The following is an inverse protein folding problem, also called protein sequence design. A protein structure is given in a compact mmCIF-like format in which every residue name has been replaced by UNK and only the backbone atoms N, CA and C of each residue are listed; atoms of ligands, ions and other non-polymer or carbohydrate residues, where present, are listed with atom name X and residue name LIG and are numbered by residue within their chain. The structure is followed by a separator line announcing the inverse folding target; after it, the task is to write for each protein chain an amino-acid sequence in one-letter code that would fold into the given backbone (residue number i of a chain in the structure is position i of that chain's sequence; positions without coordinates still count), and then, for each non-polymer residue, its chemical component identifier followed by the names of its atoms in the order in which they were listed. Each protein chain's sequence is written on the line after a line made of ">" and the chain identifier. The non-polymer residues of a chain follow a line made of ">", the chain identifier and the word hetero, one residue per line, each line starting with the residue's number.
data_IF_187283365172
#
_entry.id   IF_187283365172
#
_cell.length_a   1.000
_cell.length_b   1.000
_cell.length_c   1.000
_cell.angle_alpha   90.00
_cell.angle_beta   90.00
_cell.angle_gamma   90.00
#
_symmetry.space_group_name_H-M   'P 1'
#
loop_
_entity.id
_entity.type
_entity.pdbx_description
1 polymer ?
#
# COMPACT_ATOMS: atom_id res chain seq x y z
N UNK A 1 5.90 -7.01 -14.72
CA UNK A 1 5.96 -5.58 -14.22
C UNK A 1 5.10 -5.95 -12.59
N UNK A 2 6.18 -5.69 -11.44
CA UNK A 2 5.83 -5.82 -10.16
C UNK A 2 5.08 -4.40 -9.27
N UNK A 3 3.85 -4.48 -8.63
CA UNK A 3 3.80 -3.13 -7.92
C UNK A 3 4.44 -3.31 -6.72
N UNK A 4 5.01 -1.87 -5.93
CA UNK A 4 5.84 -2.27 -5.08
C UNK A 4 5.28 -0.53 -4.18
N UNK A 5 4.84 -0.88 -3.09
CA UNK A 5 4.45 0.15 -2.03
C UNK A 5 5.63 1.73 -2.36
N UNK A 6 5.51 1.99 -2.61
CA UNK A 6 6.75 3.80 -2.69
C UNK A 6 7.34 3.90 -1.51
N UNK A 7 6.75 3.68 -0.15
CA UNK A 7 7.85 4.47 0.58
C UNK A 7 8.51 3.01 1.28
N UNK A 8 8.51 1.99 0.58
CA UNK A 8 9.54 0.45 1.06
C UNK A 8 10.96 1.20 0.25
N UNK A 9 10.79 1.71 -1.11
CA UNK A 9 11.99 2.02 -1.99
C UNK A 9 12.40 3.46 -1.62
N UNK A 10 12.36 4.33 -0.34
CA UNK A 10 12.90 5.31 0.40
C UNK A 10 12.14 6.76 0.01
N UNK A 11 10.70 6.45 -1.04
CA UNK A 11 10.00 7.72 -1.14
C UNK A 11 9.37 7.72 0.47
N UNK A 12 9.43 9.65 0.41
CA UNK A 12 8.91 10.12 1.85
C UNK A 12 7.27 9.96 1.95
N UNK A 13 6.71 8.81 1.66
CA UNK A 13 5.42 9.25 1.58
C UNK A 13 4.57 8.70 3.18
N UNK A 14 4.97 8.27 3.75
CA UNK A 14 5.20 7.98 5.03
C UNK A 14 4.20 8.79 5.66
N UNK A 15 3.47 8.56 6.34
CA UNK A 15 2.38 9.28 7.52
C UNK A 15 3.15 10.38 8.46
N UNK A 16 4.36 10.11 8.32
CA UNK A 16 5.27 10.94 9.53
C UNK A 16 6.11 11.68 8.77
N UNK A 17 6.25 11.78 7.00
CA UNK A 17 6.69 12.34 5.98
C UNK A 17 8.38 11.52 6.24
N UNK A 18 8.60 10.42 6.63
CA UNK A 18 9.52 9.57 6.35
C UNK A 18 9.48 8.41 5.30
N UNK A 19 9.88 7.38 5.23
CA UNK A 19 9.90 6.25 4.40
C UNK A 19 9.89 4.38 5.22
N UNK A 20 9.94 3.68 4.82
CA UNK A 20 9.81 2.30 5.28
C UNK A 20 10.88 1.74 4.20
N UNK A 21 11.96 2.49 3.80
CA UNK A 21 12.93 1.80 2.71
C UNK A 21 13.31 0.69 3.74
N UNK A 22 13.52 -0.25 3.06
CA UNK A 22 13.72 -1.74 2.97
C UNK A 22 14.50 -2.03 1.91
N UNK A 23 15.91 -2.83 2.32
CA UNK A 23 17.17 -2.93 1.75
C UNK A 23 16.66 -3.91 0.28
N UNK A 24 16.11 -5.04 0.75
CA UNK A 24 16.03 -6.59 -0.33
C UNK A 24 14.52 -5.88 -1.14
N UNK A 25 13.93 -5.17 -0.94
CA UNK A 25 12.88 -4.77 -1.77
C UNK A 25 13.64 -3.81 -2.91
N UNK A 26 14.99 -3.01 -2.28
CA UNK A 26 15.07 -1.99 -3.18
C UNK A 26 16.16 -3.09 -4.11
N UNK A 27 16.68 -3.89 -3.94
CA UNK A 27 17.38 -4.82 -4.49
C UNK A 27 16.68 -5.54 -5.20
N UNK A 28 15.16 -5.98 -5.15
CA UNK A 28 14.67 -7.12 -6.21
C UNK A 28 14.37 -6.09 -7.02
N UNK A 29 14.07 -4.15 -6.65
CA UNK A 29 13.38 -3.54 -7.14
C UNK A 29 14.72 -3.17 -8.68
N UNK A 30 15.81 -3.12 -8.82
CA UNK A 30 16.64 -3.38 -9.31
C UNK A 30 16.79 -4.31 -10.61
N UNK A 31 16.29 -5.02 -10.16
CA UNK A 31 16.55 -6.50 -10.81
C UNK A 31 15.32 -6.66 -11.37
N UNK A 32 13.90 -6.34 -11.35
CA UNK A 32 12.66 -6.43 -12.15
C UNK A 32 12.15 -4.79 -12.49
N UNK A 33 10.91 -5.06 -13.67
CA UNK A 33 10.20 -4.34 -14.04
C UNK A 33 9.57 -3.99 -13.26
N UNK A 34 9.37 -2.58 -12.07
CA UNK A 34 8.30 -2.04 -11.11
C UNK A 34 8.08 -1.14 -11.26
N UNK A 35 6.37 -0.67 -10.98
CA UNK A 35 5.62 0.28 -10.69
C UNK A 35 5.60 0.74 -9.42
N UNK A 36 5.97 1.71 -8.79
CA UNK A 36 5.66 2.27 -7.19
C UNK A 36 4.35 3.22 -7.24
N UNK A 37 3.78 2.97 -6.54
CA UNK A 37 2.91 3.48 -5.87
C UNK A 37 2.58 4.16 -4.54
N UNK A 38 1.54 5.25 -4.27
CA UNK A 38 1.37 5.25 -2.77
C UNK A 38 -0.36 5.66 -2.78
N UNK A 39 -0.96 4.77 -2.75
CA UNK A 39 -2.28 4.83 -2.28
C UNK A 39 -3.00 6.25 -1.55
N UNK A 40 -2.69 6.51 -0.34
CA UNK A 40 -3.06 7.81 0.31
C UNK A 40 -2.25 9.11 -0.30
N UNK A 41 -1.17 9.30 -0.83
CA UNK A 41 -0.39 9.90 -1.61
C UNK A 41 -1.52 10.09 -2.43
N UNK A 42 -2.50 9.54 -3.10
CA UNK A 42 -2.79 9.79 -4.68
C UNK A 42 -4.61 10.15 -4.28
N UNK A 43 -4.26 9.47 -2.84
CA UNK A 43 -5.86 10.01 -1.98
C UNK A 43 -5.54 11.51 -2.06
N UNK A 44 -5.07 12.21 -1.91
CA UNK A 44 -4.59 13.86 -1.98
C UNK A 44 -4.07 13.77 -0.11
N UNK A 45 -3.81 12.94 0.44
CA UNK A 45 -3.39 13.04 1.91
C UNK A 45 -1.71 13.40 1.43
N UNK A 46 -1.45 14.63 1.84
CA UNK A 46 0.21 14.74 2.16
C UNK A 46 0.86 13.73 3.10
N UNK A 47 2.16 14.17 3.11
CA UNK A 47 3.33 14.06 4.13
C UNK A 47 4.32 15.26 5.10
N UNK A 48 3.68 15.51 6.16
CA UNK A 48 3.12 14.11 7.15
C UNK A 48 1.51 14.05 7.17
N UNK A 49 0.99 13.64 7.59
CA UNK A 49 -0.53 13.54 8.01
C UNK A 49 -0.70 13.04 9.33
N UNK A 50 -2.11 12.64 9.94
CA UNK A 50 -2.49 11.66 10.53
C UNK A 50 -2.78 10.83 10.39
N UNK A 51 -2.13 9.48 11.09
CA UNK A 51 -2.29 7.82 11.26
C UNK A 51 -3.41 7.48 11.23
N UNK A 52 -4.33 6.87 10.05
CA UNK A 52 -5.24 6.46 9.85
C UNK A 52 -5.30 4.51 9.93
N UNK A 53 -5.96 3.83 10.83
CA UNK A 53 -6.38 2.86 11.09
C UNK A 53 -8.03 2.39 10.81
N UNK A 54 -8.65 1.14 9.83
CA UNK A 54 -9.33 0.70 9.97
C UNK A 54 -10.32 -0.11 11.14
N UNK A 55 -11.04 0.64 11.23
CA UNK A 55 -12.15 -0.37 12.31
C UNK A 55 -13.73 -0.44 11.74
N UNK A 56 -14.09 -1.27 11.76
CA UNK A 56 -15.52 -1.68 11.41
C UNK A 56 -15.81 -1.56 9.82
N UNK A 57 -14.72 -1.71 8.93
CA UNK A 57 -14.16 -1.56 7.62
C UNK A 57 -14.45 0.24 7.30
N UNK A 58 -14.30 0.98 8.47
CA UNK A 58 -14.12 2.52 7.97
C UNK A 58 -12.67 2.96 8.31
N UNK A 59 -12.00 3.75 7.29
CA UNK A 59 -10.50 4.36 8.07
C UNK A 59 -11.24 6.17 8.87
N UNK A 60 -10.50 5.39 9.81
CA UNK A 60 -10.49 6.72 10.92
C UNK A 60 -9.65 7.31 11.29
N UNK A 61 -8.68 8.81 11.74
CA UNK A 61 -7.74 8.99 11.86
C UNK A 61 -8.02 8.98 13.64
N UNK A 62 -6.45 9.21 14.45
CA UNK A 62 -6.86 9.22 15.42
C UNK A 62 -7.32 10.51 16.26
N UNK A 63 -7.65 11.69 15.63
CA UNK A 63 -8.47 12.40 15.73
C UNK A 63 -9.73 12.61 15.78
N UNK A 64 -10.21 11.43 15.26
CA UNK A 64 -11.99 11.32 14.65
C UNK A 64 -12.16 11.09 13.44
N UNK A 65 -11.88 11.53 12.27
CA UNK A 65 -12.08 11.82 11.12
C UNK A 65 -12.39 10.57 10.14
N UNK A 66 -12.96 10.94 9.19
CA UNK A 66 -13.26 9.50 8.39
C UNK A 66 -12.64 9.72 7.06
N UNK A 67 -11.73 9.27 6.56
CA UNK A 67 -11.34 9.04 5.37
C UNK A 67 -11.45 7.90 4.54
N UNK A 68 -12.76 7.32 4.99
CA UNK A 68 -12.55 6.36 3.96
C UNK A 68 -13.10 5.94 2.84
N UNK A 69 -13.90 7.33 2.44
CA UNK A 69 -13.89 7.61 0.64
C UNK A 69 -12.39 8.08 -0.04
N UNK A 70 -11.80 8.31 1.39
CA UNK A 70 -10.36 9.31 0.27
C UNK A 70 -9.65 7.92 0.15
N UNK A 71 -9.48 6.86 0.96
CA UNK A 71 -8.63 6.41 1.19
C UNK A 71 -9.18 5.20 0.08
N UNK A 72 -10.24 4.79 -0.10
CA UNK A 72 -11.04 4.00 -1.54
C UNK A 72 -10.90 4.72 -2.51
N UNK A 73 -10.85 6.14 -2.82
CA UNK A 73 -10.50 6.61 -4.22
C UNK A 73 -8.85 6.59 -4.52
N UNK A 74 -8.52 6.74 -3.63
CA UNK A 74 -6.78 6.61 -3.60
C UNK A 74 -6.50 5.08 -3.99
N UNK A 75 -6.95 3.80 -3.66
CA UNK A 75 -6.95 3.00 -4.15
C UNK A 75 -7.35 2.71 -5.02
N UNK A 76 -8.20 3.02 -5.75
CA UNK A 76 -8.59 3.21 -7.17
C UNK A 76 -7.98 3.71 -8.20
N UNK A 77 -7.11 5.08 -8.15
CA UNK A 77 -6.52 5.44 -8.37
C UNK A 77 -5.03 5.16 -8.76
N UNK A 78 -4.90 4.11 -7.91
CA UNK A 78 -3.90 3.56 -8.14
C UNK A 78 -3.86 2.18 -8.97
N UNK A 79 -4.72 1.54 -8.31
CA UNK A 79 -5.11 0.42 -9.05
C UNK A 79 -5.16 0.59 -10.88
N UNK A 80 -5.90 1.71 -11.29
CA UNK A 80 -6.03 2.34 -12.15
C UNK A 80 -3.99 2.61 -13.24
N UNK A 81 -3.21 3.57 -12.14
CA UNK A 81 -2.36 3.69 -12.44
C UNK A 81 -0.89 3.01 -12.75
N UNK A 82 -1.23 1.49 -11.92
CA UNK A 82 -0.64 0.58 -12.28
C UNK A 82 -0.94 -0.78 -13.42
N UNK A 83 -2.81 -0.91 -13.90
CA UNK A 83 -2.80 -0.85 -15.08
C UNK A 83 -2.44 -0.39 -16.34
N UNK A 84 -2.34 1.16 -16.37
CA UNK A 84 -1.78 1.77 -17.04
C UNK A 84 -0.52 1.69 -17.26
N UNK A 85 0.47 1.63 -16.61
CA UNK A 85 1.89 1.04 -16.82
C UNK A 85 2.03 0.28 -17.39
N UNK A 86 1.36 -1.34 -16.71
CA UNK A 86 1.68 -2.29 -17.47
C UNK A 86 1.12 -2.32 -19.07
N UNK A 87 -0.04 -1.39 -19.45
CA UNK A 87 -0.58 -1.60 -20.66
C UNK A 87 0.41 -0.55 -21.93
N UNK A 88 1.07 0.44 -21.14
CA UNK A 88 1.77 1.44 -22.01
C UNK A 88 3.16 0.70 -22.09
N UNK A 89 3.47 -0.20 -20.97
CA UNK A 89 5.02 -0.65 -21.35
C UNK A 89 4.80 -2.51 -22.22
N UNK A 90 3.71 -3.02 -22.35
CA UNK A 90 3.21 -4.24 -22.79
C UNK A 90 4.11 -5.20 -21.89
N UNK A 91 2.99 -5.09 -20.33
CA UNK A 91 3.82 -6.33 -19.31
C UNK A 91 2.64 -6.55 -18.72
N UNK A 92 2.79 -7.68 -18.41
CA UNK A 92 1.79 -8.24 -17.35
C UNK A 92 2.42 -7.88 -15.69
N UNK A 93 1.56 -7.62 -14.98
CA UNK A 93 1.66 -6.88 -13.28
C UNK A 93 1.48 -8.75 -13.20
N UNK A 94 2.82 -8.79 -12.75
CA UNK A 94 3.36 -10.34 -12.17
C UNK A 94 3.01 -10.69 -10.47
N UNK A 95 2.74 -9.47 -9.76
CA UNK A 95 2.50 -9.54 -8.22
C UNK A 95 2.80 -7.88 -7.71
N UNK A 96 2.69 -8.27 -6.54
CA UNK A 96 3.25 -7.03 -5.97
C UNK A 96 3.53 -7.15 -4.08
N UNK A 97 4.84 -6.54 -4.04
CA UNK A 97 4.80 -6.22 -2.58
C UNK A 97 4.89 -5.11 -2.06
N UNK A 98 4.16 -5.25 -0.69
CA UNK A 98 3.31 -3.95 -0.15
C UNK A 98 3.62 -3.63 1.31
N UNK A 99 3.38 -2.18 1.85
CA UNK A 99 3.85 -2.06 3.15
C UNK A 99 2.43 -3.18 4.14
N UNK A 100 3.37 -3.73 4.78
CA UNK A 100 2.24 -4.71 5.88
C UNK A 100 1.72 -3.65 6.97
N UNK A 101 0.81 -3.83 7.44
CA UNK A 101 -0.21 -3.21 8.00
C UNK A 101 -0.85 -1.78 8.01
N UNK A 102 -0.67 -1.25 6.84
CA UNK A 102 -1.36 -0.27 6.29
C UNK A 102 -2.66 -0.20 6.22
N UNK A 103 -3.56 0.96 6.14
CA UNK A 103 -4.73 0.79 5.81
C UNK A 103 -5.05 0.86 4.59
N UNK A 104 -3.87 1.20 3.37
CA UNK A 104 -4.37 1.14 1.87
C UNK A 104 -3.65 -0.13 1.51
N UNK A 105 -2.41 -0.90 1.97
CA UNK A 105 -1.35 -1.41 1.49
C UNK A 105 -1.34 -3.11 2.35
N UNK A 106 -1.48 -3.13 3.47
CA UNK A 106 -1.94 -3.95 4.53
C UNK A 106 -2.01 -5.09 4.00
N UNK A 107 -1.68 -6.60 3.88
CA UNK A 107 -2.18 -7.78 3.49
C UNK A 107 -2.06 -8.86 4.53
N UNK A 108 -3.42 -9.41 4.78
CA UNK A 108 -3.63 -10.18 5.54
C UNK A 108 -3.61 -10.05 6.96
N UNK A 109 -2.78 -8.38 7.49
CA UNK A 109 -3.21 -8.31 8.75
C UNK A 109 -3.09 -6.78 8.74
N UNK A 110 -4.04 -5.94 9.72
CA UNK A 110 -3.94 -4.19 9.65
C UNK A 110 -3.96 -4.27 11.18
N UNK A 111 -3.85 -2.74 11.31
CA UNK A 111 -3.88 -2.47 12.82
C UNK A 111 -5.32 -2.52 12.99
N UNK A 112 -5.91 -2.23 14.36
CA UNK A 112 -7.59 -2.95 14.72
C UNK A 112 -8.05 -1.77 15.03
N UNK A 113 -7.60 -0.17 14.65
CA UNK A 113 -8.83 0.76 14.85
C UNK A 113 -8.02 1.33 16.19
N UNK A 114 -7.52 0.71 17.30
CA UNK A 114 -7.30 1.31 18.79
C UNK A 114 -6.02 2.05 18.49
N UNK A 115 -5.41 2.60 17.87
CA UNK A 115 -3.83 3.10 17.71
C UNK A 115 -3.05 2.91 19.07
N UNK A 116 -3.21 1.86 18.97
CA UNK A 116 -2.23 0.40 20.09
C UNK A 116 -1.48 0.03 19.51
N UNK A 117 -0.75 0.02 18.28
CA UNK A 117 -0.16 -1.12 17.41
C UNK A 117 -0.72 -2.60 17.68
N UNK A 118 -2.02 -2.44 17.93
CA UNK A 118 -2.70 -4.00 17.75
C UNK A 118 -3.18 -4.19 16.88
N UNK A 119 -2.86 -5.55 16.29
CA UNK A 119 -3.22 -6.15 14.87
C UNK A 119 -4.39 -7.24 14.45
N UNK A 120 -5.36 -7.12 13.79
CA UNK A 120 -6.07 -7.84 12.81
C UNK A 120 -6.47 -8.16 11.95
N UNK A 121 -6.88 -9.49 11.70
CA UNK A 121 -6.96 -9.86 10.54
C UNK A 121 -8.13 -9.10 9.43
N UNK A 122 -7.10 -8.83 8.28
CA UNK A 122 -7.56 -7.64 6.94
C UNK A 122 -6.62 -7.69 6.08
N UNK A 123 -7.22 -6.40 5.04
CA UNK A 123 -6.38 -6.61 4.27
C UNK A 123 -6.52 -4.36 4.05
N UNK A 124 -5.51 -4.07 3.50
CA UNK A 124 -6.08 -2.41 3.36
C UNK A 124 -6.76 -2.56 2.02
N UNK A 125 -7.38 -1.36 1.62
CA UNK A 125 -8.41 -0.83 0.70
C UNK A 125 -7.90 -1.33 -0.34
N UNK A 126 -6.16 -0.69 -0.87
CA UNK A 126 -5.65 -1.23 -2.16
C UNK A 126 -5.43 -2.33 -2.34
N UNK A 127 -4.89 -3.19 -1.54
CA UNK A 127 -4.86 -4.92 -1.23
C UNK A 127 -6.20 -5.56 -1.87
N UNK A 128 -7.16 -5.16 -1.32
CA UNK A 128 -8.38 -5.19 -1.46
C UNK A 128 -8.41 -5.67 -2.89
N UNK A 129 -8.99 -4.38 -3.73
CA UNK A 129 -8.57 -4.68 -5.29
C UNK A 129 -7.31 -5.22 -6.06
N UNK A 130 -6.82 -5.34 -5.56
CA UNK A 130 -5.30 -6.29 -5.86
C UNK A 130 -6.11 -7.57 -5.83
N UNK A 131 -6.26 -8.34 -5.08
CA UNK A 131 -6.55 -9.47 -4.57
C UNK A 131 -7.75 -9.88 -5.58
N UNK A 132 -9.02 -9.12 -5.52
CA UNK A 132 -9.74 -9.31 -6.22
C UNK A 132 -9.64 -9.05 -8.01
N UNK A 133 -8.81 -8.78 -8.14
CA UNK A 133 -8.40 -9.11 -9.67
C UNK A 133 -6.92 -9.99 -9.64
N UNK A 134 -7.02 -11.19 -8.60
CA UNK A 134 -5.86 -12.27 -8.70
C UNK A 134 -4.45 -11.86 -8.28
N UNK A 135 -4.27 -10.39 -8.04
CA UNK A 135 -2.77 -10.15 -8.13
C UNK A 135 -2.70 -10.79 -6.78
N UNK A 136 -1.49 -11.53 -6.71
CA UNK A 136 -0.62 -12.01 -5.69
C UNK A 136 0.30 -11.34 -4.89
N UNK A 137 -0.16 -11.24 -3.65
CA UNK A 137 0.53 -10.00 -2.94
C UNK A 137 1.19 -10.16 -1.88
N UNK A 138 2.52 -10.23 -1.60
CA UNK A 138 3.29 -9.92 -0.32
C UNK A 138 3.69 -8.95 0.31
N UNK A 139 3.79 -8.80 1.67
CA UNK A 139 4.47 -8.02 2.32
C UNK A 139 6.26 -7.53 2.72
N UNK A 140 6.30 -6.69 2.71
CA UNK A 140 8.41 -6.65 3.09
C UNK A 140 8.75 -7.41 3.77
N UNK A 141 7.77 -7.92 5.00
CA UNK A 141 7.79 -9.07 5.99
C UNK A 141 8.20 -10.24 5.54
N UNK A 142 8.06 -10.72 3.86
CA UNK A 142 8.27 -11.60 3.96
C UNK A 142 9.05 -11.57 2.25
N UNK A 143 9.95 -12.37 2.15
CA UNK A 143 10.86 -12.20 1.28
C UNK A 143 10.97 -12.70 0.07
N UNK A 144 10.25 -12.22 -1.75
CA UNK A 144 9.96 -12.85 -2.34
C UNK A 144 11.14 -13.49 -3.43
N UNK A 145 12.28 -13.59 -2.83
CA UNK A 145 13.72 -14.05 -3.28
C UNK A 145 14.11 -15.32 -2.45
N UNK A 146 13.29 -15.70 -1.65
CA UNK A 146 13.36 -17.27 -0.56
C UNK A 146 12.63 -18.14 -1.65
#
# INVERSE_FOLDING_TARGET
>A
MYIISACLLGTNCKYDGGSNSTEWVRDFAEKHSICAVCPETLAGLGAPREPVEIINGRAVTNDGRDLTDELKAGAEIAYRTVLSAAEIRGEEIEGAIVKSFSPSCGSGEIYDGTFSHVKTAGDGYFVQLLKEHGVNVITEKENADE
#
